data_IF_896220419907
#
_entry.id   IF_896220419907
#
_cell.length_a   1.000
_cell.length_b   1.000
_cell.length_c   1.000
_cell.angle_alpha   90.00
_cell.angle_beta   90.00
_cell.angle_gamma   90.00
#
_symmetry.space_group_name_H-M   'P 1'
#
loop_
_entity.id
_entity.type
_entity.pdbx_description
1 polymer ?
#
# COMPACT_ATOMS: atom_id res chain seq x y z
N UNK A 1 -1.74 -35.28 -15.43
CA UNK A 1 -2.38 -33.78 -14.73
C UNK A 1 -1.71 -33.52 -13.56
N UNK A 2 -1.02 -32.01 -14.05
CA UNK A 2 0.02 -31.49 -13.07
C UNK A 2 -0.91 -30.40 -12.20
N UNK A 3 -1.04 -30.38 -10.89
CA UNK A 3 -1.43 -29.46 -10.03
C UNK A 3 -0.95 -27.92 -10.02
N UNK A 4 -1.62 -27.19 -9.96
CA UNK A 4 -1.17 -25.59 -9.76
C UNK A 4 -1.45 -25.58 -8.69
N UNK A 5 -0.31 -25.01 -7.88
CA UNK A 5 0.13 -23.86 -6.80
C UNK A 5 0.87 -22.80 -6.70
N UNK A 6 2.05 -22.62 -8.49
CA UNK A 6 2.21 -21.95 -9.02
C UNK A 6 1.94 -20.23 -9.34
N UNK A 7 0.78 -19.84 -9.03
CA UNK A 7 0.07 -18.82 -9.67
C UNK A 7 -0.08 -17.41 -8.66
N UNK A 8 0.71 -18.10 -7.34
CA UNK A 8 0.34 -17.26 -6.00
C UNK A 8 1.97 -16.13 -6.04
N UNK A 9 2.72 -15.99 -6.41
CA UNK A 9 4.55 -16.00 -5.73
C UNK A 9 4.48 -14.89 -7.04
N UNK A 10 4.29 -14.66 -8.32
CA UNK A 10 4.54 -13.86 -9.07
C UNK A 10 3.67 -12.07 -8.64
N UNK A 11 2.39 -12.31 -7.92
CA UNK A 11 1.40 -11.22 -7.71
C UNK A 11 2.03 -10.75 -6.87
N UNK A 12 3.08 -10.68 -6.23
CA UNK A 12 3.15 -10.04 -4.59
C UNK A 12 4.55 -8.44 -5.37
N UNK A 13 5.35 -8.74 -6.14
CA UNK A 13 5.82 -8.12 -6.86
C UNK A 13 5.87 -6.90 -8.28
N UNK A 14 4.12 -7.33 -8.83
CA UNK A 14 3.61 -6.71 -9.63
C UNK A 14 2.52 -5.58 -9.23
N UNK A 15 2.30 -5.29 -7.77
CA UNK A 15 1.57 -4.37 -7.21
C UNK A 15 2.07 -3.04 -7.29
N UNK A 16 3.41 -2.77 -7.20
CA UNK A 16 3.82 -1.34 -6.34
C UNK A 16 3.39 -1.11 -8.40
N UNK A 17 3.23 -1.26 -9.26
CA UNK A 17 3.12 -0.52 -10.69
C UNK A 17 1.52 -0.33 -11.60
N UNK A 18 0.47 -1.26 -10.07
CA UNK A 18 -0.80 -1.29 -10.65
C UNK A 18 -1.77 0.17 -10.14
N UNK A 19 -1.36 1.11 -8.89
CA UNK A 19 -1.65 1.77 -7.86
C UNK A 19 -1.43 2.84 -8.87
N UNK A 20 -3.01 3.19 -9.24
CA UNK A 20 -3.15 4.62 -9.65
C UNK A 20 -2.80 5.57 -8.96
N UNK A 21 -2.36 6.72 -9.45
CA UNK A 21 -1.78 8.11 -8.38
C UNK A 21 -2.77 8.37 -7.57
N UNK A 22 -4.11 8.42 -7.90
CA UNK A 22 -5.45 8.79 -7.39
C UNK A 22 -6.07 7.59 -6.12
N UNK A 23 -5.67 6.44 -6.82
CA UNK A 23 -6.37 5.15 -5.92
C UNK A 23 -6.24 5.12 -4.68
N UNK A 24 -7.28 4.83 -3.75
CA UNK A 24 -7.39 4.99 -2.84
C UNK A 24 -6.47 4.01 -2.08
N UNK A 25 -5.70 4.25 -1.14
CA UNK A 25 -4.59 3.57 -0.10
C UNK A 25 -5.45 2.66 0.92
N UNK A 26 -5.77 1.99 1.37
CA UNK A 26 -6.03 1.25 2.63
C UNK A 26 -5.05 0.74 3.76
N UNK A 27 -5.37 0.41 5.15
CA UNK A 27 -3.82 0.20 5.71
C UNK A 27 -3.40 -1.07 5.30
N UNK A 28 -4.05 -2.14 4.66
CA UNK A 28 -3.84 -3.66 3.99
C UNK A 28 -2.63 -3.56 3.11
N UNK A 29 -3.33 -2.30 2.14
CA UNK A 29 -2.08 -2.04 0.50
C UNK A 29 -0.91 -1.54 1.11
N UNK A 30 -0.88 0.10 2.34
CA UNK A 30 0.39 0.31 3.04
C UNK A 30 1.29 -1.18 3.72
N UNK A 31 0.04 -1.74 4.13
CA UNK A 31 0.57 -2.74 4.79
C UNK A 31 1.74 -3.96 3.97
N UNK A 32 1.03 -4.33 2.69
CA UNK A 32 1.67 -4.68 1.66
C UNK A 32 2.83 -4.50 1.04
N UNK A 33 2.08 -2.93 0.86
CA UNK A 33 3.57 -1.97 0.13
C UNK A 33 4.74 -1.85 0.88
N UNK A 34 4.59 -1.86 2.47
CA UNK A 34 5.72 -1.82 3.13
C UNK A 34 6.47 -2.93 3.76
N UNK A 35 5.54 -3.82 3.88
CA UNK A 35 5.90 -5.11 4.27
C UNK A 35 6.09 -4.74 5.99
N UNK A 36 5.06 -4.42 6.01
CA UNK A 36 4.98 -3.88 7.86
C UNK A 36 3.79 -4.60 8.68
N UNK A 37 3.77 -4.53 10.15
CA UNK A 37 3.03 -5.01 10.59
C UNK A 37 1.90 -4.02 10.61
N UNK A 38 0.53 -4.70 10.64
CA UNK A 38 -0.52 -4.13 10.57
C UNK A 38 -0.86 -2.83 11.36
N UNK A 39 -0.50 -3.17 12.90
CA UNK A 39 -0.25 -1.42 13.26
C UNK A 39 0.42 -0.63 13.09
N UNK A 40 1.51 -0.46 12.33
CA UNK A 40 2.35 0.03 11.97
C UNK A 40 1.64 0.85 10.69
N UNK A 41 0.90 -0.11 9.90
CA UNK A 41 0.71 0.52 8.69
C UNK A 41 -0.96 1.61 9.15
N UNK A 42 -1.27 1.06 10.00
CA UNK A 42 -2.68 1.63 10.66
C UNK A 42 -1.91 3.18 11.19
N UNK A 43 -0.88 3.32 12.04
CA UNK A 43 0.19 4.24 12.04
C UNK A 43 0.37 5.40 10.68
N UNK A 44 0.86 4.78 9.88
CA UNK A 44 1.44 5.61 8.63
C UNK A 44 0.31 6.26 8.08
N UNK A 45 -0.86 5.12 7.75
CA UNK A 45 -1.77 6.19 7.17
C UNK A 45 -2.64 7.06 8.12
N UNK A 46 -2.86 6.91 9.38
CA UNK A 46 -3.35 7.89 10.26
C UNK A 46 -2.34 9.28 10.28
N UNK A 47 -0.68 9.21 9.91
CA UNK A 47 0.24 9.93 9.97
C UNK A 47 -0.25 10.56 8.87
N UNK A 48 -0.31 10.13 7.75
CA UNK A 48 0.01 10.70 6.06
C UNK A 48 -1.99 11.52 6.30
N UNK A 49 -2.75 10.96 6.87
CA UNK A 49 -4.03 11.79 7.25
C UNK A 49 -3.65 12.94 7.68
N UNK A 50 -3.08 13.35 9.06
CA UNK A 50 -2.79 13.96 9.48
C UNK A 50 -1.56 15.11 9.11
N UNK A 51 -0.80 14.66 8.35
CA UNK A 51 0.36 15.12 7.81
C UNK A 51 -0.24 16.19 6.33
N UNK A 52 -1.21 15.77 5.80
CA UNK A 52 -1.29 16.31 4.61
C UNK A 52 -2.87 17.06 4.79
N UNK A 53 -3.72 17.26 6.42
CA UNK A 53 -4.85 17.19 6.36
C UNK A 53 -6.08 16.70 5.66
N UNK A 54 -5.87 14.98 5.39
CA UNK A 54 -7.04 14.48 4.72
C UNK A 54 -7.99 13.80 5.12
N UNK A 55 -8.96 13.26 4.40
CA UNK A 55 -9.54 11.80 5.00
C UNK A 55 -9.29 10.89 4.20
N UNK A 56 -9.14 10.82 3.05
CA UNK A 56 -8.68 9.97 1.94
C UNK A 56 -7.27 9.73 1.40
N UNK A 57 -6.74 8.72 2.04
CA UNK A 57 -5.05 8.46 1.67
C UNK A 57 -4.87 8.24 0.42
N UNK A 58 -4.20 8.82 -0.63
CA UNK A 58 -4.07 8.06 -1.77
C UNK A 58 -2.53 7.79 -1.87
N UNK A 59 -2.58 7.11 -3.31
CA UNK A 59 -0.79 6.70 -3.57
C UNK A 59 -0.20 7.66 -3.42
N UNK A 60 -0.37 8.21 -4.34
CA UNK A 60 0.38 9.99 -4.46
C UNK A 60 0.67 10.42 -3.05
N UNK A 61 -0.21 10.86 -2.17
CA UNK A 61 0.11 11.21 -0.99
C UNK A 61 1.06 10.38 0.52
N UNK A 62 0.89 9.04 -0.27
CA UNK A 62 1.63 8.39 0.71
C UNK A 62 3.11 8.03 0.29
N UNK A 63 3.65 8.01 -1.43
CA UNK A 63 4.80 8.02 -2.34
C UNK A 63 5.39 9.44 -1.90
N UNK A 64 4.28 10.53 -1.46
CA UNK A 64 4.86 11.62 -1.22
C UNK A 64 5.74 11.84 -0.07
N UNK A 65 4.80 11.47 1.23
CA UNK A 65 4.96 11.30 2.57
C UNK A 65 6.34 10.21 2.88
N UNK A 66 6.64 9.12 1.94
CA UNK A 66 7.66 8.42 2.04
C UNK A 66 9.14 8.61 1.47
N UNK A 67 9.05 9.57 0.36
CA UNK A 67 9.63 10.31 -0.07
C UNK A 67 10.89 11.58 0.61
N UNK A 68 9.67 12.13 1.28
CA UNK A 68 10.30 12.95 2.18
C UNK A 68 11.33 12.73 3.36
#
# INVERSE_FOLDING_TARGET
MPSRPILKILQIMADTNNYKEFQKLSFKDIQSLMLVSEATAKKYLTDIKTHFCITIVTYSHFKQYIKA
#
